data_IF_072390502242
#
_entry.id   IF_072390502242
#
_cell.length_a   1.000
_cell.length_b   1.000
_cell.length_c   1.000
_cell.angle_alpha   90.00
_cell.angle_beta   90.00
_cell.angle_gamma   90.00
#
_symmetry.space_group_name_H-M   'P 1'
#
loop_
_entity.id
_entity.type
_entity.pdbx_description
1 polymer ?
#
# COMPACT_ATOMS: atom_id res chain seq x y z
N UNK A 1 18.68 -12.18 4.44
CA UNK A 1 18.79 -10.77 4.25
C UNK A 1 17.59 -10.31 3.85
N UNK A 2 16.23 -9.75 4.42
CA UNK A 2 15.38 -9.05 4.10
C UNK A 2 14.11 -9.89 3.92
N UNK A 3 13.19 -10.22 5.40
CA UNK A 3 12.38 -11.30 5.56
C UNK A 3 11.24 -10.89 7.11
N UNK A 4 11.24 -9.34 7.02
CA UNK A 4 11.07 -8.99 8.10
C UNK A 4 10.11 -7.40 8.28
N UNK A 5 8.80 -8.23 9.10
CA UNK A 5 7.77 -7.08 9.25
C UNK A 5 8.68 -6.04 10.43
N UNK A 6 8.16 -5.53 11.33
CA UNK A 6 8.32 -4.41 12.34
C UNK A 6 8.54 -5.34 13.72
N UNK A 7 8.27 -6.41 13.45
CA UNK A 7 7.87 -7.51 14.86
C UNK A 7 9.33 -8.36 14.75
N UNK A 8 10.01 -8.57 13.91
CA UNK A 8 10.98 -9.44 13.53
C UNK A 8 11.92 -9.09 14.49
N UNK A 9 12.33 -7.54 15.18
CA UNK A 9 13.19 -7.16 16.08
C UNK A 9 12.79 -7.59 17.64
N UNK A 10 11.85 -8.47 17.81
CA UNK A 10 11.02 -8.88 19.06
C UNK A 10 10.69 -10.56 19.21
N UNK A 11 11.84 -10.67 17.89
CA UNK A 11 11.23 -12.30 17.84
C UNK A 11 9.93 -13.07 17.72
N UNK A 12 9.00 -12.10 17.42
CA UNK A 12 7.57 -12.51 17.30
C UNK A 12 7.15 -12.37 15.54
N UNK A 13 6.66 -13.59 15.60
CA UNK A 13 6.39 -13.93 14.44
C UNK A 13 4.56 -13.53 14.29
N UNK A 14 4.01 -12.20 14.28
CA UNK A 14 2.72 -11.96 13.86
C UNK A 14 2.12 -12.56 12.92
N UNK A 15 2.24 -12.81 11.75
CA UNK A 15 2.07 -13.50 10.58
C UNK A 15 3.20 -14.05 10.08
N UNK A 16 2.34 -15.26 8.87
CA UNK A 16 3.66 -15.94 8.36
C UNK A 16 4.04 -15.27 6.98
N UNK A 17 5.68 -14.87 7.00
CA UNK A 17 6.55 -14.29 6.10
C UNK A 17 5.86 -14.41 4.59
N UNK A 18 5.48 -13.50 4.07
CA UNK A 18 5.07 -13.75 3.18
C UNK A 18 6.25 -14.18 1.72
N UNK A 19 6.17 -15.28 1.31
CA UNK A 19 7.64 -15.98 0.70
C UNK A 19 7.92 -15.52 -0.90
N UNK A 20 6.18 -15.02 -1.62
CA UNK A 20 6.11 -14.46 -2.73
C UNK A 20 5.56 -13.38 -2.80
N UNK A 21 5.95 -12.46 -3.72
CA UNK A 21 5.42 -11.68 -4.31
C UNK A 21 3.85 -11.76 -4.98
N UNK A 22 2.34 -11.49 -3.80
CA UNK A 22 1.11 -11.38 -4.18
C UNK A 22 0.69 -10.76 -5.66
N UNK A 23 0.67 -10.80 -6.98
CA UNK A 23 0.44 -9.81 -8.02
C UNK A 23 -0.91 -10.39 -8.49
N UNK A 24 -1.71 -11.35 -7.96
CA UNK A 24 -2.88 -11.80 -8.34
C UNK A 24 -4.50 -11.17 -7.28
N UNK A 25 -5.47 -10.87 -8.07
CA UNK A 25 -6.55 -10.53 -7.72
C UNK A 25 -6.63 -8.86 -8.10
N UNK A 26 -6.91 -8.70 -6.46
CA UNK A 26 -6.65 -6.76 -6.44
C UNK A 26 -5.54 -6.32 -6.47
N UNK A 27 -4.75 -6.91 -6.17
CA UNK A 27 -3.25 -6.44 -6.10
C UNK A 27 -3.03 -6.61 -7.81
N UNK A 28 -3.72 -6.81 -8.92
CA UNK A 28 -3.24 -6.82 -10.83
C UNK A 28 -3.06 -5.11 -10.52
N UNK A 29 -4.69 -4.57 -9.95
CA UNK A 29 -5.01 -3.31 -10.44
C UNK A 29 -4.30 -2.51 -9.69
N UNK A 30 -3.87 -2.48 -8.17
CA UNK A 30 -3.37 -1.67 -7.31
C UNK A 30 -2.47 -2.16 -6.55
N UNK A 31 -1.00 -1.44 -6.20
CA UNK A 31 -0.49 -2.39 -5.63
C UNK A 31 -0.36 -2.38 -3.77
N UNK A 32 -1.76 -1.07 -3.20
CA UNK A 32 -2.17 -1.34 -1.86
C UNK A 32 -3.29 -1.25 -1.72
N UNK A 33 -4.59 -2.40 -2.36
CA UNK A 33 -5.88 -2.06 -2.05
C UNK A 33 -6.43 -2.02 -1.18
N UNK A 34 -5.97 -2.53 0.02
CA UNK A 34 -6.60 -2.05 1.24
C UNK A 34 -6.82 -0.28 1.39
N UNK A 35 -5.60 0.18 1.43
CA UNK A 35 -5.50 1.53 1.44
C UNK A 35 -6.42 2.01 0.33
N UNK A 36 -6.40 1.73 -0.73
CA UNK A 36 -7.65 2.76 -1.26
C UNK A 36 -9.15 2.20 -0.83
N UNK A 37 -9.54 1.04 0.01
CA UNK A 37 -10.68 0.41 0.70
C UNK A 37 -10.99 1.35 1.73
N UNK A 38 -9.93 1.22 2.39
CA UNK A 38 -10.04 2.31 3.47
C UNK A 38 -10.07 3.91 3.27
N UNK A 39 -9.55 4.50 2.82
CA UNK A 39 -9.48 5.83 1.50
C UNK A 39 -11.34 6.20 1.31
N UNK A 40 -11.46 5.14 0.35
CA UNK A 40 -13.20 5.09 -0.23
C UNK A 40 -14.18 5.12 0.92
N UNK A 41 -14.06 4.02 2.21
CA UNK A 41 -14.95 4.66 3.26
C UNK A 41 -14.76 5.67 4.03
N UNK A 42 -13.78 6.49 4.10
CA UNK A 42 -13.72 7.52 4.74
C UNK A 42 -14.31 8.75 3.98
N UNK A 43 -13.57 8.86 2.72
CA UNK A 43 -14.25 9.72 1.96
C UNK A 43 -16.03 9.61 1.83
N UNK A 44 -16.70 8.32 1.93
CA UNK A 44 -17.65 8.09 1.99
C UNK A 44 -18.40 8.79 3.61
N UNK A 45 -17.95 8.41 4.82
CA UNK A 45 -18.33 9.20 6.03
C UNK A 45 -17.74 10.86 5.69
N UNK A 46 -17.07 11.45 5.38
CA UNK A 46 -16.64 12.82 5.49
C UNK A 46 -17.75 13.34 4.47
N UNK A 47 -18.02 13.02 3.41
CA UNK A 47 -19.07 13.36 2.85
C UNK A 47 -20.79 13.00 3.28
N UNK A 48 -21.27 12.21 4.10
CA UNK A 48 -22.43 12.03 4.72
C UNK A 48 -22.30 13.12 6.23
N UNK A 49 -21.37 13.30 6.55
CA UNK A 49 -20.72 14.39 8.03
C UNK A 49 -21.03 15.77 7.73
N UNK A 50 -21.00 15.89 6.09
CA UNK A 50 -20.52 17.03 5.35
C UNK A 50 -20.08 17.85 6.10
N UNK A 51 -18.80 17.69 6.15
CA UNK A 51 -17.53 17.91 7.45
C UNK A 51 -16.18 18.67 6.31
N UNK A 52 -15.85 19.83 6.61
CA UNK A 52 -14.78 20.42 5.46
C UNK A 52 -13.50 19.70 6.39
N UNK A 53 -13.61 20.34 7.52
CA UNK A 53 -12.35 19.07 8.74
C UNK A 53 -12.54 18.15 8.56
N UNK A 54 -13.28 17.33 8.20
CA UNK A 54 -13.12 15.95 8.07
C UNK A 54 -12.36 15.57 6.27
N UNK A 55 -12.62 16.30 5.88
CA UNK A 55 -11.98 16.26 4.64
C UNK A 55 -10.69 16.75 4.36
N UNK A 56 -10.21 17.94 4.95
CA UNK A 56 -8.92 18.16 5.47
C UNK A 56 -7.98 17.13 6.28
N UNK A 57 -8.71 16.60 7.01
CA UNK A 57 -7.62 15.60 8.18
C UNK A 57 -7.77 14.13 6.84
N UNK A 58 -8.78 13.96 6.48
CA UNK A 58 -8.53 12.99 5.54
C UNK A 58 -7.03 12.59 4.32
N UNK A 59 -7.13 14.27 3.88
CA UNK A 59 -6.49 14.69 2.69
C UNK A 59 -5.08 14.59 3.46
N UNK A 60 -4.84 15.06 4.77
CA UNK A 60 -3.15 14.43 5.57
C UNK A 60 -2.88 13.52 5.84
N UNK A 61 -3.83 12.42 6.21
CA UNK A 61 -4.00 11.34 6.15
C UNK A 61 -3.48 10.63 5.37
N UNK A 62 -4.08 10.44 4.20
CA UNK A 62 -3.75 10.38 2.97
C UNK A 62 -2.08 10.54 2.43
N UNK A 63 -2.11 11.90 2.69
CA UNK A 63 -0.35 12.08 2.09
C UNK A 63 0.63 11.12 3.23
N UNK A 64 0.17 11.11 4.72
CA UNK A 64 1.03 10.12 5.60
C UNK A 64 1.10 8.93 5.42
N UNK A 65 -0.10 8.35 4.88
CA UNK A 65 0.45 7.06 4.63
C UNK A 65 0.79 6.71 3.33
N UNK A 66 0.75 7.71 2.03
CA UNK A 66 1.83 7.33 1.01
C UNK A 66 2.89 7.75 1.58
N UNK A 67 3.35 8.18 1.92
CA UNK A 67 4.68 8.52 2.59
C UNK A 67 5.67 7.41 3.41
N UNK A 68 3.83 6.70 4.19
CA UNK A 68 4.76 5.73 4.73
C UNK A 68 4.95 4.14 4.19
N UNK A 69 4.08 4.00 2.87
CA UNK A 69 3.92 3.18 2.14
C UNK A 69 5.16 2.84 1.28
N UNK A 70 5.59 4.21 0.99
CA UNK A 70 7.15 4.81 -0.46
C UNK A 70 8.44 4.48 0.46
N UNK A 71 8.01 5.15 2.05
CA UNK A 71 9.73 5.01 3.02
C UNK A 71 9.46 3.46 3.47
N UNK A 72 8.78 2.78 3.94
CA UNK A 72 8.86 2.04 4.87
C UNK A 72 8.92 0.39 3.64
N UNK A 73 7.33 0.14 3.63
CA UNK A 73 6.59 -0.60 2.39
C UNK A 73 7.47 -0.72 1.16
N UNK A 74 7.65 0.00 0.27
CA UNK A 74 8.73 0.26 -0.76
C UNK A 74 9.96 -0.60 -1.04
N UNK A 75 10.79 -0.09 0.39
CA UNK A 75 11.87 -0.56 0.68
C UNK A 75 12.03 -1.64 1.05
N UNK A 76 11.43 -2.23 1.79
CA UNK A 76 11.11 -3.40 2.07
C UNK A 76 10.99 -4.53 1.50
N UNK A 77 9.97 -4.27 0.56
CA UNK A 77 9.57 -4.88 -0.72
C UNK A 77 10.71 -5.45 -2.15
N UNK A 78 11.09 -3.92 -2.01
CA UNK A 78 12.71 -3.92 -2.89
C UNK A 78 13.85 -4.66 -1.95
N UNK A 79 13.68 -4.46 -0.84
CA UNK A 79 15.11 -5.69 -0.20
C UNK A 79 14.76 -7.39 -0.03
N UNK A 80 13.48 -7.61 0.13
CA UNK A 80 12.88 -9.12 -0.19
C UNK A 80 12.87 -9.89 -1.29
N UNK A 81 12.57 -8.75 -2.26
CA UNK A 81 12.01 -9.30 -3.66
C UNK A 81 12.36 -8.75 -4.71
N UNK A 82 13.66 -7.48 -4.91
CA UNK A 82 14.61 -7.02 -5.90
C UNK A 82 13.86 -7.08 -6.77
N UNK A 83 13.77 -7.59 -7.93
CA UNK A 83 13.97 -7.03 -10.11
C UNK A 83 12.23 -7.63 -9.80
N UNK A 84 12.14 -8.64 -9.40
CA UNK A 84 10.09 -8.96 -9.27
C UNK A 84 9.71 -7.90 -8.88
N UNK A 85 9.94 -6.93 -8.06
CA UNK A 85 9.11 -5.98 -7.21
C UNK A 85 9.17 -5.03 -8.12
N UNK A 86 10.50 -4.50 -8.46
CA UNK A 86 10.44 -3.45 -9.76
C UNK A 86 9.88 -3.43 -10.85
N UNK A 87 9.63 -4.79 -11.58
CA UNK A 87 8.65 -5.54 -12.93
C UNK A 87 7.46 -5.30 -12.68
N UNK A 88 6.58 -5.65 -11.19
CA UNK A 88 5.75 -5.24 -11.04
C UNK A 88 5.19 -4.12 -10.76
N UNK A 89 5.88 -3.04 -10.00
CA UNK A 89 6.18 -1.33 -9.66
C UNK A 89 5.81 -0.65 -10.91
N UNK A 90 5.91 -1.18 -12.19
CA UNK A 90 6.38 -0.78 -13.63
C UNK A 90 4.75 -0.95 -14.03
N UNK A 91 4.14 -1.98 -13.90
CA UNK A 91 2.95 -2.84 -14.39
C UNK A 91 2.07 -1.96 -13.56
N UNK A 92 1.59 -1.70 -11.91
CA UNK A 92 0.66 -1.71 -11.22
C UNK A 92 0.81 -0.59 -10.57
N UNK A 93 -0.44 0.99 -10.45
CA UNK A 93 -0.30 1.70 -9.30
C UNK A 93 -0.32 2.04 -7.97
N UNK A 94 -0.23 2.64 -7.65
CA UNK A 94 0.08 2.37 -5.69
C UNK A 94 -0.97 2.30 -5.06
N UNK A 95 -1.85 3.33 -5.49
CA UNK A 95 -3.03 3.20 -4.93
C UNK A 95 -4.32 3.30 -5.88
N UNK A 96 -4.27 4.10 -6.64
CA UNK A 96 -5.72 4.11 -7.86
C UNK A 96 -5.25 2.55 -8.43
N UNK A 97 -6.86 1.96 -8.60
CA UNK A 97 -6.62 1.23 -9.75
C UNK A 97 -6.79 1.18 -11.31
N UNK A 98 -5.82 1.83 -11.34
CA UNK A 98 -5.64 2.27 -12.95
C UNK A 98 -4.79 1.39 -13.73
N UNK A 99 -5.10 1.09 -14.28
CA UNK A 99 -4.13 0.04 -15.30
C UNK A 99 -2.90 0.67 -16.24
N UNK A 100 -1.53 0.64 -15.64
CA UNK A 100 -0.61 1.49 -16.39
C UNK A 100 -1.04 0.89 -17.56
N UNK A 101 -0.78 1.65 -18.82
CA UNK A 101 -0.53 1.33 -20.14
C UNK A 101 0.91 1.21 -20.50
N UNK A 102 0.99 0.11 -20.97
CA UNK A 102 2.58 -0.45 -21.44
C UNK A 102 2.41 0.94 -22.54
N UNK A 103 3.39 1.54 -22.20
CA UNK A 103 4.17 2.02 -22.90
C UNK A 103 5.61 1.64 -23.95
#
# INVERSE_FOLDING_TARGET
IGKGGPTEGLGVSISPQTKKLVTIGPYKYSRNPMVFGAFSLYVSIVIFLNSIIGLISLLILLLIAINYLRLSEEKRLYKDFGDEYIDYKKKVSMIFPIKRLKS
#
